data_IF_110190091231
#
_entry.id   IF_110190091231
#
_cell.length_a   1.000
_cell.length_b   1.000
_cell.length_c   1.000
_cell.angle_alpha   90.00
_cell.angle_beta   90.00
_cell.angle_gamma   90.00
#
_symmetry.space_group_name_H-M   'P 1'
#
loop_
_entity.id
_entity.type
_entity.pdbx_description
1 polymer ?
#
# COMPACT_ATOMS: atom_id res chain seq x y z
N UNK A 1 -11.06 -8.71 -9.56
CA UNK A 1 -9.79 -8.43 -9.85
C UNK A 1 -8.73 -10.00 -9.71
N UNK A 2 -7.70 -10.07 -10.39
CA UNK A 2 -6.64 -11.37 -9.87
C UNK A 2 -5.81 -11.24 -8.93
N UNK A 3 -5.29 -11.47 -7.54
CA UNK A 3 -4.35 -11.31 -7.25
C UNK A 3 -2.96 -12.29 -7.12
N UNK A 4 -1.93 -11.65 -7.64
CA UNK A 4 -0.56 -12.11 -7.95
C UNK A 4 -0.55 -13.51 -6.49
N UNK A 5 -0.07 -14.51 -7.56
CA UNK A 5 0.05 -16.09 -7.49
C UNK A 5 0.98 -15.57 -6.01
N UNK A 6 2.44 -14.79 -6.08
CA UNK A 6 3.17 -14.31 -4.95
C UNK A 6 2.93 -13.78 -3.49
N UNK A 7 1.88 -12.77 -3.64
CA UNK A 7 1.14 -12.65 -2.62
C UNK A 7 0.21 -13.41 -2.04
N UNK A 8 -0.81 -14.62 -2.83
CA UNK A 8 -1.01 -15.90 -1.86
C UNK A 8 -0.38 -16.94 -1.59
N UNK A 9 0.64 -16.94 -1.94
CA UNK A 9 1.62 -18.04 -1.48
C UNK A 9 2.41 -17.39 -0.13
N UNK A 10 3.00 -16.38 -0.15
CA UNK A 10 3.19 -15.53 0.95
C UNK A 10 2.18 -15.20 1.90
N UNK A 11 1.31 -14.92 1.67
CA UNK A 11 -0.06 -14.98 2.82
C UNK A 11 -0.23 -16.07 3.74
N UNK A 12 -0.18 -16.98 2.49
CA UNK A 12 -0.37 -18.55 3.27
C UNK A 12 0.52 -19.30 4.06
N UNK A 13 1.62 -18.80 3.55
CA UNK A 13 3.09 -19.06 4.18
C UNK A 13 3.20 -18.30 5.33
N UNK A 14 2.86 -17.20 5.47
CA UNK A 14 2.52 -16.76 7.36
C UNK A 14 1.65 -17.30 8.19
N UNK A 15 0.58 -17.87 7.82
CA UNK A 15 -0.39 -18.36 8.37
C UNK A 15 0.09 -19.75 8.94
N UNK A 16 0.89 -20.48 8.25
CA UNK A 16 1.86 -21.69 8.80
C UNK A 16 2.64 -21.38 9.62
N UNK A 17 3.26 -20.55 9.50
CA UNK A 17 4.50 -20.17 10.32
C UNK A 17 4.02 -19.57 11.68
N UNK A 18 2.66 -18.77 11.29
CA UNK A 18 2.12 -18.11 12.80
C UNK A 18 1.41 -19.28 13.14
N UNK A 19 0.79 -20.36 13.18
CA UNK A 19 0.20 -21.67 13.28
C UNK A 19 1.72 -22.39 14.26
N UNK A 20 2.48 -22.73 13.76
CA UNK A 20 3.58 -23.69 14.00
C UNK A 20 4.08 -22.72 15.46
N UNK A 21 4.13 -21.43 15.55
CA UNK A 21 5.12 -20.74 16.45
C UNK A 21 4.41 -20.55 17.83
N UNK A 22 3.10 -19.48 17.33
CA UNK A 22 2.44 -19.18 18.17
C UNK A 22 1.02 -20.11 18.53
N UNK A 23 0.72 -20.95 17.89
CA UNK A 23 -0.19 -21.81 17.96
C UNK A 23 -1.76 -21.54 17.98
N UNK A 24 -1.67 -20.32 17.25
CA UNK A 24 -3.22 -19.58 16.78
C UNK A 24 -2.91 -19.79 15.68
N UNK A 25 -4.29 -20.02 15.01
CA UNK A 25 -4.59 -20.00 13.40
C UNK A 25 -5.11 -18.15 12.98
N UNK A 26 -4.43 -18.20 11.60
CA UNK A 26 -4.46 -16.88 11.37
C UNK A 26 -5.74 -17.34 9.90
N UNK A 27 -6.79 -16.31 9.97
CA UNK A 27 -8.00 -16.52 9.45
C UNK A 27 -8.23 -15.37 8.18
N UNK A 28 -7.33 -14.73 7.68
CA UNK A 28 -7.22 -13.28 7.07
C UNK A 28 -8.55 -12.59 7.51
N UNK A 29 -8.66 -12.42 8.90
CA UNK A 29 -9.66 -11.26 9.69
C UNK A 29 -9.13 -10.68 10.01
N UNK A 30 -9.07 -9.00 10.39
CA UNK A 30 -8.85 -8.25 11.25
C UNK A 30 -8.67 -8.47 12.40
N UNK A 31 -9.27 -9.35 13.53
CA UNK A 31 -9.23 -10.22 14.65
C UNK A 31 -7.98 -10.78 15.01
N UNK A 32 -7.37 -11.61 14.00
CA UNK A 32 -5.75 -12.33 13.75
C UNK A 32 -5.02 -10.97 13.81
N UNK A 33 -4.85 -10.18 13.52
CA UNK A 33 -4.23 -8.84 13.18
C UNK A 33 -3.02 -9.08 14.51
N UNK A 34 -3.52 -9.13 16.08
CA UNK A 34 -2.80 -8.78 17.43
C UNK A 34 -1.96 -9.64 17.74
N UNK A 35 -2.15 -11.27 16.67
CA UNK A 35 -1.07 -12.65 16.78
C UNK A 35 -0.45 -12.31 15.76
N UNK A 36 -0.32 -12.12 14.55
CA UNK A 36 0.45 -11.58 13.19
C UNK A 36 1.60 -10.36 13.75
N UNK A 37 1.12 -9.10 15.04
CA UNK A 37 1.95 -8.25 15.49
C UNK A 37 2.66 -8.53 16.40
N UNK A 38 2.10 -9.31 17.09
CA UNK A 38 2.90 -10.29 18.32
C UNK A 38 4.10 -11.28 17.81
N UNK A 39 3.41 -11.62 17.00
CA UNK A 39 4.85 -12.62 16.00
C UNK A 39 5.57 -11.91 14.81
N UNK A 40 5.62 -10.44 14.59
CA UNK A 40 6.67 -10.23 13.60
C UNK A 40 7.31 -9.32 14.51
N UNK A 41 6.95 -9.04 16.13
CA UNK A 41 7.62 -8.23 16.62
C UNK A 41 8.80 -9.45 17.39
N UNK A 42 8.83 -10.66 17.83
CA UNK A 42 9.46 -11.37 18.51
C UNK A 42 10.88 -11.58 17.10
N UNK A 43 10.05 -11.53 16.13
CA UNK A 43 11.29 -11.92 14.98
C UNK A 43 12.07 -10.71 14.56
N UNK A 44 11.41 -9.49 14.65
CA UNK A 44 11.99 -8.33 14.86
C UNK A 44 13.20 -8.22 16.02
N UNK A 45 12.87 -8.63 16.96
CA UNK A 45 13.47 -8.23 18.19
C UNK A 45 14.80 -9.25 17.88
N UNK A 46 14.52 -10.75 17.49
CA UNK A 46 15.69 -11.64 17.07
C UNK A 46 16.69 -11.44 15.53
N UNK A 47 15.87 -10.65 15.21
CA UNK A 47 16.87 -10.43 13.99
C UNK A 47 17.77 -9.20 13.72
N UNK A 48 17.08 -7.49 14.44
CA UNK A 48 17.36 -6.15 14.88
C UNK A 48 18.05 -6.23 16.41
N UNK A 49 17.77 -6.91 17.19
CA UNK A 49 17.63 -6.68 18.53
C UNK A 49 17.08 -5.67 18.74
N UNK A 50 16.86 -5.17 20.35
CA UNK A 50 15.90 -4.00 21.19
C UNK A 50 15.85 -2.82 20.23
N UNK A 51 15.15 -2.45 19.78
CA UNK A 51 14.85 -1.07 19.84
C UNK A 51 14.93 -0.01 20.47
N UNK A 52 15.10 -0.56 21.22
CA UNK A 52 15.43 0.89 22.64
C UNK A 52 16.43 1.48 23.12
N UNK A 53 17.31 0.53 22.13
CA UNK A 53 18.95 0.36 22.23
C UNK A 53 19.35 0.82 20.58
N UNK A 54 19.42 2.16 20.58
CA UNK A 54 20.01 2.93 19.63
C UNK A 54 21.42 2.84 19.41
N UNK A 55 21.58 1.66 18.79
CA UNK A 55 23.40 1.37 18.77
C UNK A 55 23.39 1.65 16.84
N UNK A 56 24.79 2.41 16.40
CA UNK A 56 24.62 1.99 14.75
C UNK A 56 24.54 0.91 14.30
N UNK A 57 23.78 1.37 13.02
CA UNK A 57 23.54 -0.12 12.19
C UNK A 57 24.82 -1.20 11.94
N UNK A 58 25.02 -2.14 12.36
CA UNK A 58 25.66 -3.00 12.14
C UNK A 58 25.98 -3.41 10.58
N UNK A 59 27.35 -3.38 10.48
CA UNK A 59 27.30 -3.66 9.02
C UNK A 59 27.12 -5.36 8.89
N UNK A 60 26.32 -5.83 8.08
CA UNK A 60 25.55 -6.47 7.04
C UNK A 60 25.59 -7.80 7.80
N UNK A 61 24.99 -8.86 8.45
CA UNK A 61 24.75 -9.69 9.57
C UNK A 61 23.77 -10.76 8.27
N UNK A 62 24.64 -11.23 7.44
CA UNK A 62 23.89 -12.25 6.13
C UNK A 62 22.66 -12.68 6.67
N UNK A 63 22.84 -13.38 8.19
CA UNK A 63 21.33 -13.73 8.23
C UNK A 63 20.68 -13.14 9.16
N UNK A 64 20.51 -11.64 9.21
CA UNK A 64 19.92 -11.41 10.07
C UNK A 64 18.81 -10.40 9.09
N UNK A 65 19.45 -9.87 7.41
CA UNK A 65 18.75 -9.45 6.17
C UNK A 65 17.96 -10.35 5.72
N UNK A 66 18.52 -12.17 6.57
CA UNK A 66 17.25 -13.17 5.17
C UNK A 66 16.21 -12.98 5.93
N UNK A 67 16.50 -13.47 7.27
CA UNK A 67 14.82 -13.44 8.17
C UNK A 67 14.18 -12.26 8.35
N UNK A 68 14.61 -11.30 7.83
CA UNK A 68 14.04 -9.80 7.67
C UNK A 68 13.34 -9.64 6.28
N UNK A 69 14.52 -9.90 5.30
CA UNK A 69 13.74 -10.62 3.50
C UNK A 69 12.77 -11.72 3.41
N UNK A 70 12.43 -12.73 4.84
CA UNK A 70 11.52 -12.99 4.41
C UNK A 70 10.43 -12.94 5.23
N UNK A 71 10.33 -12.65 6.35
CA UNK A 71 9.52 -12.41 6.98
C UNK A 71 8.57 -11.15 6.95
N UNK A 72 9.16 -10.32 6.93
CA UNK A 72 8.28 -9.34 6.08
C UNK A 72 7.53 -9.52 5.10
N UNK A 73 7.83 -9.69 4.16
CA UNK A 73 7.50 -9.82 2.67
C UNK A 73 6.13 -10.95 3.03
N UNK A 74 6.28 -11.77 3.90
CA UNK A 74 4.94 -13.06 4.16
C UNK A 74 4.13 -12.08 5.04
N UNK A 75 4.73 -11.68 5.82
CA UNK A 75 3.94 -10.32 7.00
C UNK A 75 3.05 -9.90 5.91
N UNK A 76 3.56 -9.30 5.28
CA UNK A 76 2.96 -7.69 4.32
C UNK A 76 2.27 -8.81 3.34
N UNK A 77 2.49 -9.63 2.68
CA UNK A 77 1.70 -9.98 2.04
C UNK A 77 0.03 -10.78 2.82
N UNK A 78 0.33 -11.57 3.98
CA UNK A 78 -0.94 -11.63 4.56
C UNK A 78 -1.57 -10.46 4.96
N UNK A 79 -1.42 -8.94 5.43
CA UNK A 79 -1.58 -7.89 6.06
C UNK A 79 -2.43 -7.61 4.64
N UNK A 80 -1.96 -7.33 3.69
CA UNK A 80 -2.74 -6.91 2.88
C UNK A 80 -3.73 -7.16 1.77
N UNK A 81 -3.82 -8.95 1.78
CA UNK A 81 -4.77 -9.86 1.71
C UNK A 81 -5.82 -9.67 2.51
N UNK A 82 -5.69 -9.52 3.94
CA UNK A 82 -6.85 -8.85 5.27
C UNK A 82 -7.47 -7.91 4.58
N UNK A 83 -6.69 -6.47 4.21
CA UNK A 83 -7.31 -5.63 3.89
C UNK A 83 -7.97 -5.53 2.46
N UNK A 84 -7.59 -6.67 1.29
CA UNK A 84 -8.03 -6.57 0.37
C UNK A 84 -9.39 -7.37 0.40
N UNK A 85 -9.53 -8.01 1.34
CA UNK A 85 -10.85 -8.93 1.76
C UNK A 85 -11.74 -8.00 2.58
N UNK A 86 -11.75 -7.18 3.46
CA UNK A 86 -12.31 -6.17 4.03
C UNK A 86 -12.91 -5.47 3.11
N UNK A 87 -12.00 -4.69 2.50
CA UNK A 87 -12.95 -3.45 1.50
C UNK A 87 -13.65 -4.34 0.13
N UNK A 88 -13.69 -5.30 -0.16
CA UNK A 88 -14.73 -5.83 -1.10
C UNK A 88 -13.40 -5.90 -2.29
N UNK A 89 -12.81 -5.85 -2.74
CA UNK A 89 -11.66 -5.46 -3.64
C UNK A 89 -11.55 -4.26 -4.14
N UNK A 90 -12.16 -3.36 -3.70
CA UNK A 90 -11.94 -2.22 -3.91
C UNK A 90 -10.28 -1.51 -4.25
N UNK A 91 -9.86 -2.22 -3.66
CA UNK A 91 -7.98 -2.24 -3.89
C UNK A 91 -7.55 -3.70 -4.69
N UNK A 92 -6.90 -3.37 -5.73
CA UNK A 92 -5.52 -4.26 -6.65
C UNK A 92 -4.32 -4.04 -6.19
N UNK A 93 -3.77 -5.11 -5.90
CA UNK A 93 -2.41 -5.08 -5.58
C UNK A 93 -1.76 -4.74 -6.97
N UNK A 94 -0.63 -4.23 -6.86
CA UNK A 94 0.22 -3.44 -7.71
C UNK A 94 1.57 -4.26 -7.57
N UNK A 95 1.97 -5.33 -7.71
CA UNK A 95 3.18 -6.25 -6.73
C UNK A 95 4.20 -6.51 -7.64
N UNK A 96 4.98 -5.83 -8.92
CA UNK A 96 6.33 -5.55 -9.82
C UNK A 96 7.17 -6.69 -9.36
N UNK A 97 7.31 -7.75 -9.58
CA UNK A 97 8.50 -9.10 -9.40
C UNK A 97 8.42 -9.14 -8.01
N UNK A 98 9.76 -8.98 -7.36
CA UNK A 98 10.29 -9.93 -6.32
C UNK A 98 10.61 -8.69 -5.68
N UNK A 99 10.76 -6.98 -6.28
CA UNK A 99 10.91 -5.96 -5.69
C UNK A 99 10.15 -5.64 -4.53
N UNK A 100 9.79 -6.16 -3.42
CA UNK A 100 8.97 -6.13 -2.65
C UNK A 100 8.54 -4.57 -2.03
N UNK A 101 9.70 -3.82 -1.83
CA UNK A 101 10.01 -2.37 -2.01
C UNK A 101 8.84 -1.16 -2.37
N UNK A 102 8.62 -1.51 -3.81
CA UNK A 102 7.41 -1.57 -5.14
C UNK A 102 6.34 -2.02 -5.08
N UNK A 103 5.88 -2.68 -3.74
CA UNK A 103 4.58 -3.28 -4.01
C UNK A 103 3.45 -2.72 -3.11
N UNK A 104 2.19 -2.64 -3.58
CA UNK A 104 0.90 -1.38 -3.14
C UNK A 104 -0.17 -2.14 -3.44
N UNK A 105 -0.89 -1.64 -2.49
CA UNK A 105 -2.57 -1.94 -2.48
C UNK A 105 -2.93 -0.38 -3.25
N UNK A 106 -3.42 -0.43 -4.31
CA UNK A 106 -3.94 0.83 -5.41
C UNK A 106 -5.36 0.36 -5.74
N UNK A 107 -6.59 2.11 -5.42
CA UNK A 107 -7.99 1.81 -5.79
C UNK A 107 -8.26 2.16 -7.24
N UNK A 108 -9.24 2.09 -7.81
CA UNK A 108 -9.47 2.76 -8.97
C UNK A 108 -11.40 2.70 -8.99
N UNK A 109 -11.86 3.51 -10.23
CA UNK A 109 -11.54 4.69 -10.68
C UNK A 109 -12.38 6.36 -10.17
N UNK A 110 -11.79 7.44 -10.99
CA UNK A 110 -12.38 8.81 -10.88
C UNK A 110 -12.62 9.67 -11.82
N UNK A 111 -13.51 10.78 -12.12
CA UNK A 111 -13.99 11.26 -13.08
C UNK A 111 -13.98 12.70 -13.49
N UNK A 112 -13.79 13.87 -14.93
CA UNK A 112 -13.11 15.11 -15.63
C UNK A 112 -13.49 15.80 -16.32
N UNK A 113 -13.82 16.81 -16.16
CA UNK A 113 -14.42 18.15 -17.27
C UNK A 113 -14.23 19.56 -17.42
N UNK A 114 -14.25 20.79 -18.76
CA UNK A 114 -13.98 22.15 -18.60
C UNK A 114 -14.56 23.09 -19.61
N UNK A 115 -14.79 24.42 -19.69
CA UNK A 115 -15.40 25.13 -21.05
C UNK A 115 -14.25 26.42 -21.98
N UNK A 116 -14.40 26.36 -23.33
CA UNK A 116 -13.84 26.77 -24.43
C UNK A 116 -13.64 27.78 -24.66
N UNK A 117 -15.09 29.10 -24.81
CA UNK A 117 -15.24 30.48 -25.10
C UNK A 117 -14.34 31.33 -24.28
N UNK A 118 -14.69 31.21 -22.97
CA UNK A 118 -13.77 31.84 -21.93
C UNK A 118 -12.57 31.54 -22.08
N UNK A 119 -11.84 30.98 -22.49
CA UNK A 119 -9.83 31.00 -23.43
C UNK A 119 -9.37 32.10 -24.23
N UNK A 120 -10.88 32.24 -25.36
CA UNK A 120 -10.24 32.98 -26.27
C UNK A 120 -10.36 35.05 -25.91
N UNK A 121 -10.96 35.08 -24.45
CA UNK A 121 -11.63 36.16 -24.19
C UNK A 121 -10.28 36.87 -23.44
N UNK A 122 -9.47 35.34 -22.52
CA UNK A 122 -8.63 35.48 -22.07
C UNK A 122 -7.21 36.04 -22.46
N UNK A 123 -7.47 35.51 -24.05
CA UNK A 123 -6.09 35.97 -24.83
C UNK A 123 -6.34 37.36 -25.21
N UNK A 124 -7.22 38.51 -26.01
CA UNK A 124 -7.74 39.63 -26.26
C UNK A 124 -7.25 40.47 -25.55
N UNK A 125 -7.44 40.29 -24.35
CA UNK A 125 -7.25 41.43 -22.85
C UNK A 125 -6.34 41.37 -22.14
N UNK A 126 -5.64 39.62 -22.16
CA UNK A 126 -4.31 39.72 -21.78
C UNK A 126 -4.48 39.31 -20.29
N UNK A 127 -5.75 38.73 -19.47
CA UNK A 127 -5.67 38.73 -17.86
C UNK A 127 -7.01 37.64 -18.33
N UNK A 128 -6.85 36.82 -16.67
CA UNK A 128 -7.84 35.92 -16.21
C UNK A 128 -9.30 36.26 -16.33
N UNK A 129 -10.10 34.89 -17.06
CA UNK A 129 -11.42 35.48 -17.26
C UNK A 129 -12.53 35.03 -16.35
N UNK A 130 -12.54 35.10 -14.90
CA UNK A 130 -13.17 34.59 -14.01
C UNK A 130 -14.82 34.30 -14.38
N UNK A 131 -15.12 32.98 -14.11
CA UNK A 131 -16.37 32.53 -14.05
C UNK A 131 -16.56 31.86 -16.08
N UNK A 132 -15.84 31.79 -16.62
CA UNK A 132 -16.24 31.02 -17.91
C UNK A 132 -15.75 30.02 -17.63
N UNK A 133 -14.84 29.12 -16.48
CA UNK A 133 -14.99 27.96 -16.57
C UNK A 133 -13.50 27.47 -17.33
N UNK A 134 -12.73 28.20 -17.82
CA UNK A 134 -11.83 27.90 -18.43
C UNK A 134 -10.48 26.48 -18.64
N UNK A 135 -10.55 25.98 -17.10
CA UNK A 135 -9.68 25.19 -16.38
C UNK A 135 -9.74 23.56 -16.36
N UNK A 136 -9.57 22.34 -16.46
CA UNK A 136 -9.57 21.46 -16.41
C UNK A 136 -10.14 20.96 -14.62
N UNK A 137 -10.94 19.73 -14.68
CA UNK A 137 -11.42 20.20 -13.19
C UNK A 137 -12.11 18.44 -13.19
N UNK A 138 -12.55 18.18 -12.08
CA UNK A 138 -13.13 16.41 -11.69
C UNK A 138 -14.52 16.72 -11.24
N UNK A 139 -15.19 15.73 -11.28
CA UNK A 139 -16.95 15.49 -11.27
C UNK A 139 -16.54 15.96 -9.31
N UNK A 140 -17.35 16.61 -8.96
CA UNK A 140 -17.56 17.58 -7.24
C UNK A 140 -17.35 16.08 -6.74
N UNK A 141 -18.48 15.04 -6.74
CA UNK A 141 -17.50 13.82 -6.10
C UNK A 141 -16.55 12.95 -6.27
N UNK A 142 -15.36 13.28 -7.35
CA UNK A 142 -14.53 12.63 -7.50
C UNK A 142 -13.07 13.51 -7.91
N UNK A 143 -13.28 14.86 -6.93
CA UNK A 143 -12.12 15.61 -6.91
C UNK A 143 -10.81 15.61 -6.33
N UNK A 144 -11.24 14.92 -5.36
CA UNK A 144 -9.95 14.98 -4.33
C UNK A 144 -9.62 13.54 -4.56
N UNK A 145 -10.32 12.36 -5.35
CA UNK A 145 -9.89 10.70 -5.41
C UNK A 145 -8.86 11.10 -6.34
N UNK A 146 -9.37 12.21 -7.32
CA UNK A 146 -8.05 12.30 -8.45
C UNK A 146 -6.44 13.25 -7.58
N UNK A 147 -6.85 14.47 -7.14
CA UNK A 147 -6.02 15.28 -6.86
C UNK A 147 -5.38 14.53 -5.74
N UNK A 148 -5.66 13.46 -4.67
CA UNK A 148 -5.13 12.61 -3.52
C UNK A 148 -4.10 11.21 -4.44
N UNK A 149 -4.93 10.89 -5.58
CA UNK A 149 -4.13 10.08 -6.22
C UNK A 149 -2.54 10.42 -6.96
N UNK A 150 -2.56 11.91 -7.24
CA UNK A 150 -1.55 12.13 -7.96
C UNK A 150 -0.76 12.77 -6.87
N UNK A 151 -0.88 13.36 -5.85
CA UNK A 151 -0.16 13.58 -4.56
C UNK A 151 0.52 12.15 -4.07
N UNK A 152 -0.08 11.33 -4.44
CA UNK A 152 0.23 9.84 -3.86
C UNK A 152 1.76 8.83 -4.59
N UNK A 153 1.35 9.22 -5.88
CA UNK A 153 2.37 8.04 -6.97
C UNK A 153 3.12 9.28 -7.20
N UNK A 154 3.42 10.54 -6.95
CA UNK A 154 3.69 11.74 -8.29
C UNK A 154 3.40 12.16 -9.31
#
# INVERSE_FOLDING_TARGET
MSVPTTIVDLANACRASVLATVGVELDFEPETLPILDHYAKNHATLAVGDPLKRAPKPSSDDASDEVVGLVAPMCGAYFGEVMRHHFDGVFRWHAPDDEHALWRLEAEPVFLFFNPVGVALEVMEQEDAAGWGAHLRVRPNDREAVRAALELLG
#
